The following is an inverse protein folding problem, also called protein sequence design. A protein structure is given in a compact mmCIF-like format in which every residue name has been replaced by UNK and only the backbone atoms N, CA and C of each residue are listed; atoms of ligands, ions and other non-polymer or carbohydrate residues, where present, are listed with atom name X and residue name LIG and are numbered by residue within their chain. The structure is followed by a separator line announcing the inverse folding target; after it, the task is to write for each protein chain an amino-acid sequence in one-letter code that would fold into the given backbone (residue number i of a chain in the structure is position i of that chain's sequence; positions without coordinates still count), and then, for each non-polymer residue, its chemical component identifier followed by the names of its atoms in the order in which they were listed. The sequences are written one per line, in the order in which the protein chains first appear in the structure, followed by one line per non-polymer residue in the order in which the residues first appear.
data_IF_677495785438
#
_entry.id   IF_677495785438
#
_cell.length_a   1.000
_cell.length_b   1.000
_cell.length_c   1.000
_cell.angle_alpha   90.00
_cell.angle_beta   90.00
_cell.angle_gamma   90.00
#
_symmetry.space_group_name_H-M   'P 1'
#
loop_
_entity.id
_entity.type
_entity.pdbx_description
1 polymer ?
#
# COMPACT_ATOMS: atom_id res chain seq x y z
N UNK A 1 1.25 -67.97 -4.21
CA UNK A 1 1.14 -66.89 -3.46
C UNK A 1 0.70 -65.76 -3.68
N UNK A 2 -0.08 -64.98 -3.89
CA UNK A 2 -1.02 -64.07 -4.63
C UNK A 2 -0.18 -62.54 -3.75
N UNK A 3 -0.24 -61.55 -4.84
CA UNK A 3 0.56 -60.52 -3.45
C UNK A 3 -0.61 -59.50 -2.99
N UNK A 4 -0.93 -59.09 -1.94
CA UNK A 4 -1.60 -58.16 -1.45
C UNK A 4 -1.53 -56.23 -1.95
N UNK A 5 -3.05 -56.72 -2.62
CA UNK A 5 -3.87 -55.69 -3.31
C UNK A 5 -3.70 -54.20 -3.04
N UNK A 6 -2.60 -53.91 -2.18
CA UNK A 6 -2.76 -52.60 -1.52
C UNK A 6 -2.23 -51.26 -2.46
N UNK A 7 -1.56 -51.59 -3.61
CA UNK A 7 -1.13 -50.58 -4.16
C UNK A 7 -1.83 -50.45 -5.86
N UNK A 8 -3.05 -49.74 -6.33
CA UNK A 8 -3.52 -49.74 -7.27
C UNK A 8 -2.82 -48.37 -8.19
N UNK A 9 -1.77 -48.87 -8.93
CA UNK A 9 -1.21 -47.75 -9.49
C UNK A 9 -0.03 -47.24 -8.83
N UNK A 10 1.44 -48.32 -8.89
CA UNK A 10 2.72 -47.32 -8.10
C UNK A 10 3.44 -46.68 -8.84
N UNK A 11 3.41 -45.14 -8.15
CA UNK A 11 3.90 -43.91 -8.95
C UNK A 11 5.74 -44.71 -8.48
N UNK A 12 6.31 -44.78 -9.47
CA UNK A 12 7.98 -45.08 -8.81
C UNK A 12 8.08 -43.60 -8.83
N UNK A 13 9.11 -43.14 -7.66
CA UNK A 13 10.13 -42.51 -7.16
C UNK A 13 10.94 -42.68 -6.81
N UNK A 14 12.44 -42.48 -7.12
CA UNK A 14 14.15 -41.95 -6.41
C UNK A 14 14.21 -40.78 -5.70
N UNK A 15 14.86 -41.70 -4.34
CA UNK A 15 15.01 -40.53 -4.12
C UNK A 15 16.78 -40.75 -3.39
N UNK A 16 17.50 -40.00 -3.90
CA UNK A 16 19.01 -39.69 -3.53
C UNK A 16 18.78 -39.20 -1.48
N UNK A 17 19.69 -39.62 -0.71
CA UNK A 17 19.89 -39.48 0.41
C UNK A 17 21.58 -39.65 0.70
N UNK A 18 21.54 -38.55 1.77
CA UNK A 18 23.16 -38.24 2.35
C UNK A 18 23.27 -39.90 2.93
N UNK A 19 24.53 -40.21 3.28
CA UNK A 19 24.99 -41.07 4.07
C UNK A 19 24.80 -41.68 5.76
N UNK A 20 24.70 -40.72 6.24
CA UNK A 20 24.37 -39.94 7.70
C UNK A 20 22.95 -40.13 7.76
N UNK A 21 21.99 -39.97 6.94
CA UNK A 21 20.55 -39.73 7.12
C UNK A 21 20.13 -41.47 6.67
N UNK A 22 20.88 -41.75 5.67
CA UNK A 22 20.68 -43.73 5.40
C UNK A 22 20.75 -44.30 6.60
N UNK A 23 21.81 -43.82 7.41
CA UNK A 23 22.31 -44.51 8.55
C UNK A 23 21.46 -44.81 9.92
N UNK A 24 20.34 -43.30 9.76
CA UNK A 24 19.50 -43.12 10.80
C UNK A 24 18.37 -43.69 10.34
N UNK A 25 18.14 -43.60 9.08
CA UNK A 25 16.79 -44.35 8.93
C UNK A 25 17.17 -45.75 8.93
N UNK A 26 18.38 -46.55 8.66
CA UNK A 26 18.44 -47.96 8.56
C UNK A 26 18.38 -48.32 10.31
N UNK A 27 18.44 -47.42 10.88
CA UNK A 27 18.71 -47.75 12.87
C UNK A 27 16.56 -47.77 13.27
N UNK A 28 16.16 -46.75 12.68
CA UNK A 28 14.75 -46.34 12.49
C UNK A 28 13.90 -47.60 12.23
N UNK A 29 14.52 -47.72 11.06
CA UNK A 29 13.26 -48.85 10.54
C UNK A 29 13.50 -50.24 10.94
N UNK A 30 14.35 -51.01 11.62
CA UNK A 30 14.73 -52.18 12.33
C UNK A 30 14.05 -53.16 11.41
N UNK A 31 13.30 -54.08 11.87
CA UNK A 31 12.81 -54.93 10.50
C UNK A 31 11.83 -54.53 9.34
N UNK A 32 11.48 -53.33 9.00
CA UNK A 32 10.75 -53.16 8.05
C UNK A 32 11.23 -52.75 6.72
N UNK A 33 10.46 -52.88 5.78
CA UNK A 33 11.06 -52.60 4.70
C UNK A 33 10.89 -50.93 4.49
N UNK A 34 12.02 -50.28 3.61
CA UNK A 34 11.97 -49.32 2.79
C UNK A 34 10.94 -48.69 2.70
N UNK A 35 10.16 -49.32 1.23
CA UNK A 35 9.06 -48.62 1.05
C UNK A 35 7.97 -47.99 2.00
N UNK A 36 7.96 -49.19 3.18
CA UNK A 36 7.08 -48.68 4.73
C UNK A 36 7.54 -47.89 5.09
N UNK A 37 8.82 -47.09 5.64
CA UNK A 37 9.38 -46.41 5.99
C UNK A 37 8.92 -44.98 5.67
N UNK A 38 9.51 -45.00 3.74
CA UNK A 38 9.69 -43.95 3.63
C UNK A 38 7.32 -43.33 3.04
N UNK A 39 6.77 -44.57 3.72
CA UNK A 39 5.56 -44.18 3.42
C UNK A 39 4.63 -43.80 4.74
N UNK A 40 5.67 -43.98 5.60
CA UNK A 40 5.37 -43.87 7.22
C UNK A 40 5.50 -42.17 7.47
N UNK A 41 6.81 -42.01 6.85
CA UNK A 41 7.45 -40.55 7.10
C UNK A 41 7.04 -39.73 6.03
N UNK A 42 6.19 -39.89 4.80
CA UNK A 42 5.49 -39.36 4.09
C UNK A 42 4.48 -39.00 4.87
N UNK A 43 3.52 -40.05 5.11
CA UNK A 43 2.76 -39.64 5.65
C UNK A 43 2.39 -38.87 7.11
N UNK A 44 3.51 -38.83 8.14
CA UNK A 44 3.83 -38.05 9.35
C UNK A 44 3.91 -36.83 8.77
N UNK A 45 4.78 -36.33 7.76
CA UNK A 45 5.62 -35.35 7.38
C UNK A 45 4.98 -34.50 6.18
N UNK A 46 4.06 -35.11 5.51
CA UNK A 46 3.43 -34.76 4.20
C UNK A 46 2.98 -33.43 4.46
N UNK A 47 2.30 -32.71 5.41
CA UNK A 47 2.33 -31.39 5.59
C UNK A 47 3.21 -30.34 5.89
N UNK A 48 4.27 -30.89 6.60
CA UNK A 48 5.55 -29.96 6.90
C UNK A 48 6.31 -29.52 5.42
N UNK A 49 6.72 -30.87 4.78
CA UNK A 49 7.23 -30.86 3.46
C UNK A 49 6.35 -29.75 2.53
N UNK A 50 4.90 -29.90 2.61
CA UNK A 50 4.79 -29.43 1.49
C UNK A 50 4.50 -28.18 1.79
N UNK A 51 4.53 -27.28 3.17
CA UNK A 51 4.50 -26.12 3.75
C UNK A 51 6.12 -25.24 3.55
N UNK A 52 7.06 -26.81 3.47
CA UNK A 52 8.28 -25.86 3.50
C UNK A 52 8.31 -25.68 2.06
N UNK A 53 7.86 -26.38 0.68
CA UNK A 53 7.66 -26.00 -0.13
C UNK A 53 6.82 -24.71 -0.51
N UNK A 54 6.18 -24.42 -0.16
CA UNK A 54 5.36 -23.42 -0.04
C UNK A 54 5.86 -21.68 0.18
N UNK A 55 6.90 -22.23 1.40
CA UNK A 55 7.23 -21.08 2.04
C UNK A 55 8.43 -20.65 0.76
N UNK A 56 9.21 -21.76 0.47
CA UNK A 56 10.18 -21.34 -0.27
C UNK A 56 9.47 -20.94 -1.34
N UNK A 57 8.73 -21.19 -2.35
CA UNK A 57 8.14 -20.65 -3.33
C UNK A 57 7.37 -19.01 -3.08
N UNK A 58 7.00 -19.41 -2.19
CA UNK A 58 6.53 -17.67 -1.30
C UNK A 58 7.73 -16.53 -0.94
N UNK A 59 8.95 -17.05 -1.07
CA UNK A 59 9.94 -16.31 -0.02
C UNK A 59 10.62 -15.75 -1.84
N UNK A 60 10.57 -16.81 -2.85
CA UNK A 60 11.17 -16.12 -4.35
C UNK A 60 10.18 -15.57 -5.05
N UNK A 61 9.35 -15.80 -4.90
CA UNK A 61 7.57 -14.69 -5.39
C UNK A 61 8.11 -13.20 -4.59
N UNK A 62 8.14 -13.39 -3.30
CA UNK A 62 8.63 -11.73 -2.83
C UNK A 62 9.99 -11.75 -3.31
N UNK A 63 11.25 -12.12 -3.60
CA UNK A 63 12.03 -11.45 -3.74
C UNK A 63 11.86 -11.32 -5.40
N UNK A 64 11.04 -11.85 -6.33
CA UNK A 64 10.61 -10.99 -7.73
C UNK A 64 9.88 -10.03 -7.71
N UNK A 65 8.78 -10.19 -6.84
CA UNK A 65 8.24 -8.69 -6.54
C UNK A 65 8.83 -7.66 -5.89
N UNK A 66 9.74 -7.81 -4.82
CA UNK A 66 10.83 -6.68 -4.55
C UNK A 66 11.23 -6.27 -5.37
N UNK A 67 11.90 -7.20 -6.24
CA UNK A 67 12.90 -6.10 -7.88
C UNK A 67 11.72 -5.72 -8.83
N UNK A 68 10.51 -6.05 -9.11
CA UNK A 68 9.56 -5.22 -9.74
C UNK A 68 9.30 -4.04 -9.24
N UNK A 69 9.11 -4.04 -7.73
CA UNK A 69 8.48 -2.98 -7.09
C UNK A 69 9.64 -1.92 -6.93
N UNK A 70 10.68 -2.14 -6.90
CA UNK A 70 11.98 -1.48 -7.05
C UNK A 70 12.34 -0.82 -8.67
N UNK A 71 12.19 -1.35 -9.49
CA UNK A 71 12.07 -1.35 -10.98
C UNK A 71 11.33 -0.20 -11.29
N UNK A 72 9.77 -0.55 -10.70
CA UNK A 72 8.44 0.27 -11.40
C UNK A 72 8.85 1.79 -10.19
N UNK A 73 9.28 1.52 -9.50
CA UNK A 73 9.77 3.31 -8.50
C UNK A 73 10.78 3.54 -9.40
N UNK A 74 11.53 3.22 -9.78
CA UNK A 74 12.79 4.28 -10.48
C UNK A 74 12.47 4.37 -11.59
N UNK A 75 11.21 3.74 -12.48
CA UNK A 75 10.58 4.13 -13.57
C UNK A 75 9.60 5.14 -13.19
N UNK A 76 9.33 5.30 -12.18
CA UNK A 76 7.84 6.63 -11.67
C UNK A 76 8.68 8.13 -11.62
N UNK A 77 10.26 7.82 -10.37
CA UNK A 77 10.88 8.91 -10.45
C UNK A 77 11.53 9.22 -11.89
N UNK A 78 12.24 8.29 -12.55
CA UNK A 78 12.62 8.62 -13.96
C UNK A 78 11.41 9.90 -14.61
N UNK A 79 10.12 8.81 -15.10
CA UNK A 79 9.04 9.60 -15.70
C UNK A 79 9.16 10.93 -14.71
N UNK A 80 8.72 11.29 -13.46
CA UNK A 80 8.62 12.08 -12.99
C UNK A 80 9.96 13.29 -13.09
N UNK A 81 11.34 13.18 -13.06
CA UNK A 81 12.27 13.97 -13.24
C UNK A 81 11.41 14.26 -14.94
N UNK A 82 11.61 13.31 -16.00
CA UNK A 82 10.98 13.81 -16.91
C UNK A 82 9.79 14.59 -17.17
N UNK A 83 8.87 14.70 -16.67
CA UNK A 83 7.77 15.48 -16.43
C UNK A 83 7.94 17.21 -15.61
N UNK A 84 9.32 16.84 -14.97
CA UNK A 84 9.99 18.38 -14.20
C UNK A 84 10.75 18.61 -15.66
N UNK A 85 11.73 17.75 -16.12
CA UNK A 85 12.23 18.51 -17.21
C UNK A 85 11.82 18.92 -18.27
N UNK A 86 10.55 18.81 -18.82
CA UNK A 86 9.63 18.99 -19.91
C UNK A 86 8.93 20.22 -19.57
N UNK A 87 9.03 20.67 -18.39
CA UNK A 87 8.13 22.24 -18.01
C UNK A 87 7.13 22.19 -18.20
N UNK A 88 6.30 20.74 -18.39
CA UNK A 88 4.69 20.30 -17.96
C UNK A 88 4.02 20.20 -16.52
N UNK A 89 4.79 20.57 -15.79
CA UNK A 89 4.08 21.50 -14.35
C UNK A 89 3.36 22.42 -14.70
N UNK A 90 2.27 22.31 -15.18
CA UNK A 90 1.55 24.01 -15.25
C UNK A 90 1.93 24.87 -14.06
N UNK A 91 1.89 26.04 -14.07
CA UNK A 91 2.15 26.35 -13.09
C UNK A 91 0.84 26.83 -12.26
N UNK A 92 -0.04 26.42 -12.40
CA UNK A 92 -1.45 26.20 -11.42
C UNK A 92 -1.05 24.34 -10.80
N UNK A 93 -0.32 23.64 -11.38
CA UNK A 93 0.48 22.70 -10.19
C UNK A 93 1.44 22.48 -9.49
N UNK A 94 2.20 23.03 -10.01
CA UNK A 94 3.43 23.85 -8.82
C UNK A 94 2.77 24.51 -7.56
N UNK A 95 2.08 25.82 -8.44
CA UNK A 95 1.00 26.25 -6.83
C UNK A 95 0.36 25.08 -6.19
N UNK A 96 -0.57 24.58 -6.75
CA UNK A 96 -1.62 23.48 -6.19
C UNK A 96 -0.52 22.78 -5.35
N UNK A 97 0.86 22.46 -5.31
CA UNK A 97 1.75 21.44 -4.25
C UNK A 97 2.13 22.16 -3.31
N UNK A 98 2.71 23.22 -3.91
CA UNK A 98 3.42 24.67 -2.85
C UNK A 98 1.88 25.13 -1.59
N UNK A 99 0.91 24.71 -1.83
CA UNK A 99 0.09 25.43 -1.24
C UNK A 99 -0.49 24.18 -0.14
N UNK A 100 -0.79 22.79 -1.24
CA UNK A 100 -0.72 21.51 -0.65
C UNK A 100 0.30 21.53 0.69
N UNK A 101 1.44 21.63 0.37
CA UNK A 101 2.20 21.50 2.07
C UNK A 101 1.95 22.11 2.76
N UNK A 102 1.73 23.84 2.44
CA UNK A 102 1.41 24.89 3.18
C UNK A 102 0.57 24.13 4.38
N UNK A 103 -0.73 24.00 3.34
CA UNK A 103 -2.00 23.85 4.05
C UNK A 103 -1.98 22.29 5.02
N UNK A 104 -0.88 21.46 4.63
CA UNK A 104 -1.10 20.19 5.44
C UNK A 104 -0.08 20.73 6.32
N UNK A 105 0.78 21.68 6.37
CA UNK A 105 1.82 21.97 7.93
C UNK A 105 1.23 22.34 8.89
N UNK A 106 0.06 23.16 8.14
CA UNK A 106 -0.73 24.39 8.92
C UNK A 106 -1.85 22.97 10.06
N UNK A 107 -2.44 22.48 9.28
CA UNK A 107 -3.58 21.32 9.87
C UNK A 107 -2.90 20.44 10.34
N UNK A 108 -1.43 19.67 10.25
CA UNK A 108 -0.74 18.87 11.08
C UNK A 108 -0.80 19.53 12.93
N UNK A 109 -0.64 21.06 13.05
CA UNK A 109 -0.61 21.59 13.99
C UNK A 109 -1.87 21.92 14.49
N UNK A 110 -3.35 22.19 13.79
CA UNK A 110 -4.44 22.38 14.20
C UNK A 110 -5.34 21.30 13.26
N UNK A 111 -6.03 20.31 13.61
CA UNK A 111 -6.47 19.18 13.19
C UNK A 111 -7.79 19.75 12.57
N UNK A 112 -8.49 21.22 13.05
CA UNK A 112 -9.86 21.90 12.16
C UNK A 112 -9.19 23.30 12.68
N UNK A 113 -9.67 24.19 11.17
CA UNK A 113 -9.45 25.33 11.48
C UNK A 113 -10.69 26.16 10.45
N UNK A 114 -10.57 27.38 10.69
CA UNK A 114 -11.87 27.82 9.97
C UNK A 114 -10.93 28.56 8.75
N UNK A 115 -11.66 28.88 8.02
CA UNK A 115 -11.04 29.23 6.41
C UNK A 115 -10.62 31.15 6.74
N UNK A 116 -11.32 31.35 7.45
CA UNK A 116 -10.67 32.72 7.37
C UNK A 116 -9.04 32.50 8.38
N UNK A 117 -8.86 31.28 9.41
CA UNK A 117 -7.48 31.16 9.69
C UNK A 117 -7.01 30.93 8.79
N UNK A 118 -6.98 30.00 8.24
CA UNK A 118 -6.45 29.04 7.25
C UNK A 118 -5.91 30.07 5.82
N UNK A 119 -6.70 31.39 5.47
CA UNK A 119 -6.06 32.39 4.68
C UNK A 119 -5.59 33.69 5.41
N UNK A 120 -5.24 33.80 6.95
CA UNK A 120 -4.39 34.49 7.41
C UNK A 120 -3.00 33.71 7.67
N UNK A 121 -2.87 31.97 7.41
CA UNK A 121 -1.54 31.27 7.45
C UNK A 121 -1.16 31.44 6.52
N UNK A 122 -1.70 31.27 5.35
CA UNK A 122 -1.71 31.56 3.64
C UNK A 122 -0.82 33.00 3.44
N UNK A 123 -0.66 33.52 4.22
CA UNK A 123 -0.33 35.35 4.06
C UNK A 123 -1.17 36.23 4.27
N UNK A 124 -2.65 36.18 3.36
CA UNK A 124 -3.47 36.84 3.48
C UNK A 124 -3.54 38.11 4.61
N UNK A 125 -2.99 39.17 3.86
CA UNK A 125 -3.60 40.22 5.14
C UNK A 125 -4.41 40.90 5.30
N UNK A 126 -5.35 41.30 4.32
CA UNK A 126 -6.31 41.77 4.24
C UNK A 126 -7.34 41.58 5.01
N UNK A 127 -8.77 43.03 5.21
CA UNK A 127 -10.01 42.42 6.22
C UNK A 127 -10.69 43.21 5.55
N UNK A 128 -12.35 42.63 6.58
CA UNK A 128 -13.06 42.80 5.56
C UNK A 128 -13.68 42.51 4.46
N UNK A 129 -14.37 42.66 3.73
CA UNK A 129 -15.08 42.49 2.44
C UNK A 129 -13.91 41.95 1.07
N UNK A 130 -12.86 42.88 1.57
CA UNK A 130 -11.64 42.28 0.11
C UNK A 130 -11.33 40.97 0.89
N UNK A 131 -11.34 40.20 1.74
CA UNK A 131 -10.97 39.26 2.53
C UNK A 131 -11.82 38.26 2.16
N UNK A 132 -12.92 38.68 1.70
CA UNK A 132 -14.31 37.85 1.54
C UNK A 132 -14.24 37.40 -0.23
N UNK A 133 -13.92 38.36 -0.83
CA UNK A 133 -13.39 38.63 -2.32
C UNK A 133 -12.50 37.60 -2.67
N UNK A 134 -11.31 37.53 -1.86
CA UNK A 134 -10.19 36.93 -2.05
C UNK A 134 -10.62 35.24 -1.62
N UNK A 135 -11.33 34.92 -0.90
CA UNK A 135 -11.99 33.45 -0.47
C UNK A 135 -12.86 32.43 -1.26
N UNK A 136 -13.41 33.81 -1.98
CA UNK A 136 -14.51 33.41 -2.88
C UNK A 136 -13.85 32.91 -4.17
N UNK A 137 -12.78 33.96 -4.20
CA UNK A 137 -11.90 33.50 -5.35
C UNK A 137 -10.95 32.10 -5.27
N UNK A 138 -10.28 32.20 -4.16
CA UNK A 138 -9.96 31.02 -3.40
C UNK A 138 -10.72 29.81 -3.77
N UNK A 139 -11.86 29.38 -3.35
CA UNK A 139 -13.08 28.31 -3.03
C UNK A 139 -12.83 28.07 -4.52
N UNK A 140 -13.41 29.05 -5.58
CA UNK A 140 -14.15 29.07 -6.98
C UNK A 140 -13.01 28.23 -7.56
N UNK A 141 -11.48 28.47 -7.53
CA UNK A 141 -10.52 28.39 -7.96
C UNK A 141 -10.32 26.56 -7.51
N UNK A 142 -9.70 26.46 -6.41
CA UNK A 142 -9.39 24.91 -5.84
C UNK A 142 -10.19 24.48 -5.55
N UNK A 143 -11.44 24.55 -5.16
CA UNK A 143 -12.69 23.56 -4.72
C UNK A 143 -13.96 23.42 -5.29
N UNK A 144 -14.07 21.92 -5.54
CA UNK A 144 -15.41 22.07 -6.25
C UNK A 144 -16.39 20.76 -5.14
N UNK A 145 -17.65 21.51 -5.28
CA UNK A 145 -18.82 21.24 -4.14
C UNK A 145 -19.19 19.69 -4.99
N UNK A 146 -18.79 18.97 -3.69
CA UNK A 146 -19.38 17.89 -3.81
C UNK A 146 -20.28 17.76 -3.11
N UNK A 147 -21.68 17.67 -3.32
CA UNK A 147 -22.98 17.42 -2.00
C UNK A 147 -23.13 18.65 -1.67
N UNK A 148 -23.07 18.73 -0.12
CA UNK A 148 -23.08 19.88 1.06
C UNK A 148 -21.84 20.70 1.13
N UNK A 149 -20.41 19.77 0.80
CA UNK A 149 -19.14 19.65 1.37
C UNK A 149 -18.12 20.51 -0.39
N UNK A 150 -17.46 21.56 0.31
CA UNK A 150 -16.55 21.56 -0.85
C UNK A 150 -15.32 20.89 -0.78
N UNK A 151 -14.86 19.93 -1.93
CA UNK A 151 -13.98 19.40 -1.73
C UNK A 151 -12.80 19.68 -3.02
N UNK A 152 -11.61 20.14 -2.10
CA UNK A 152 -10.08 19.82 -2.83
C UNK A 152 -9.38 18.88 -3.05
N UNK A 153 -9.60 18.15 -4.40
CA UNK A 153 -8.35 16.67 -4.22
C UNK A 153 -6.88 16.91 -4.67
N UNK A 154 -7.04 18.45 -4.97
CA UNK A 154 -5.43 18.58 -5.00
C UNK A 154 -4.58 19.49 -4.02
N UNK A 155 -5.47 19.95 -3.41
CA UNK A 155 -5.45 20.28 -1.79
C UNK A 155 -5.18 19.47 -0.49
N UNK A 156 -5.98 18.11 -0.81
CA UNK A 156 -6.43 17.24 0.16
C UNK A 156 -7.13 18.05 1.46
N UNK A 157 -7.70 18.67 1.07
CA UNK A 157 -8.89 19.48 2.08
C UNK A 157 -10.39 19.46 1.89
N UNK A 158 -10.89 19.25 2.55
CA UNK A 158 -12.71 19.61 2.55
C UNK A 158 -12.65 20.72 3.09
N UNK A 159 -14.08 21.26 2.89
CA UNK A 159 -14.76 22.34 3.89
C UNK A 159 -15.77 22.30 4.04
N UNK A 160 -16.37 22.15 5.24
CA UNK A 160 -17.76 21.92 5.57
C UNK A 160 -18.50 23.77 5.91
N UNK A 161 -19.40 23.64 5.18
CA UNK A 161 -20.18 25.23 5.18
C UNK A 161 -21.19 24.83 6.57
N UNK A 162 -21.30 25.86 7.55
CA UNK A 162 -22.13 26.04 8.60
C UNK A 162 -23.35 27.22 8.15
N UNK A 163 -24.39 26.37 8.41
CA UNK A 163 -25.99 27.76 8.18
C UNK A 163 -25.56 28.65 9.31
N UNK A 164 -24.48 28.74 10.25
CA UNK A 164 -24.44 29.44 11.47
C UNK A 164 -23.73 30.79 11.45
N UNK A 165 -22.75 30.34 10.22
CA UNK A 165 -21.55 31.44 10.08
C UNK A 165 -21.18 31.50 8.89
N UNK A 166 -20.98 32.63 8.45
CA UNK A 166 -20.58 33.27 6.71
C UNK A 166 -19.78 32.52 6.21
N UNK A 167 -19.00 32.12 5.04
CA UNK A 167 -17.72 31.67 4.60
C UNK A 167 -16.46 31.34 5.32
N UNK A 168 -16.20 32.68 5.84
CA UNK A 168 -14.99 33.08 6.59
C UNK A 168 -14.95 31.92 7.63
N UNK A 169 -16.05 31.51 8.57
CA UNK A 169 -16.16 30.68 9.88
C UNK A 169 -16.29 28.87 8.86
N UNK A 170 -16.57 28.80 7.83
CA UNK A 170 -16.85 27.59 7.51
C UNK A 170 -15.11 26.54 8.18
N UNK A 171 -15.70 25.50 8.60
CA UNK A 171 -14.42 24.75 8.64
C UNK A 171 -13.53 24.00 7.93
N UNK A 172 -12.41 24.36 7.57
CA UNK A 172 -11.56 23.21 6.85
C UNK A 172 -10.99 22.02 8.14
N UNK A 173 -10.75 20.84 6.96
CA UNK A 173 -10.66 19.42 7.73
C UNK A 173 -9.37 19.01 6.51
N UNK A 174 -8.42 18.10 6.91
CA UNK A 174 -7.90 17.57 6.10
C UNK A 174 -8.86 16.08 5.45
N UNK A 175 -8.84 16.04 3.86
CA UNK A 175 -9.17 14.94 3.65
C UNK A 175 -8.60 13.55 3.83
N UNK A 176 -10.08 12.68 5.11
CA UNK A 176 -9.63 11.09 5.25
C UNK A 176 -10.21 10.99 4.43
N UNK A 177 -8.72 9.81 3.47
CA UNK A 177 -8.69 9.35 2.15
C UNK A 177 -8.94 8.07 2.83
N UNK A 178 -9.98 7.35 3.10
CA UNK A 178 -10.53 6.38 3.49
C UNK A 178 -9.79 4.99 2.70
N UNK A 179 -8.54 4.73 3.25
CA UNK A 179 -7.92 3.31 2.32
C UNK A 179 -8.32 2.33 2.58
#
# INVERSE_FOLDING_TARGET
MARKAEYRNPRTFSVTVEAEIKDEIDQFRGRLSYGKVFTLLWQAHKGEVVNAIELENLRRENVELKARVEELTRLVQKLQEQLEKTGRVSAREREAKDLHKEIHQILSTYNELKLLELLRHLGYSETGDALKKKAEAFLKRWFVLEGKVFVSKELGVALEPSEHVGMLGWKVRKLEVKA
#
